data_IF_756505597911
#
_entry.id   IF_756505597911
#
_cell.length_a   1.000
_cell.length_b   1.000
_cell.length_c   1.000
_cell.angle_alpha   90.00
_cell.angle_beta   90.00
_cell.angle_gamma   90.00
#
_symmetry.space_group_name_H-M   'P 1'
#
loop_
_entity.id
_entity.type
_entity.pdbx_description
1 polymer ?
#
# COMPACT_ATOMS: atom_id res chain seq x y z
N UNK A 1 5.05 -4.74 -19.86
CA UNK A 1 4.32 -5.76 -20.20
C UNK A 1 3.97 -6.23 -18.75
N UNK A 2 2.45 -7.35 -18.77
CA UNK A 2 1.99 -7.61 -17.93
C UNK A 2 2.40 -8.96 -17.70
N UNK A 3 3.15 -10.13 -16.83
CA UNK A 3 3.99 -11.13 -17.12
C UNK A 3 2.56 -11.87 -16.20
N UNK A 4 2.19 -13.05 -16.49
CA UNK A 4 1.58 -13.93 -15.61
C UNK A 4 2.66 -14.81 -15.16
N UNK A 5 2.67 -15.42 -13.79
CA UNK A 5 2.93 -16.71 -13.14
C UNK A 5 1.97 -17.31 -12.68
N UNK A 6 2.35 -19.10 -12.66
CA UNK A 6 0.97 -19.96 -11.79
C UNK A 6 1.76 -20.97 -10.84
N UNK A 7 1.39 -20.81 -10.07
CA UNK A 7 1.56 -21.94 -9.18
C UNK A 7 0.57 -22.69 -9.01
N UNK A 8 1.19 -24.18 -9.16
CA UNK A 8 0.06 -25.35 -9.11
C UNK A 8 0.56 -26.35 -7.53
N UNK A 9 -0.48 -26.49 -6.83
CA UNK A 9 -0.25 -27.19 -5.75
C UNK A 9 -1.21 -28.28 -5.52
N UNK A 10 0.14 -29.44 -5.30
CA UNK A 10 -1.38 -30.59 -5.23
C UNK A 10 -1.21 -30.99 -3.79
N UNK A 11 -2.53 -31.53 -2.84
CA UNK A 11 -2.64 -31.40 -1.44
C UNK A 11 -2.76 -32.96 -1.92
N UNK A 12 -2.74 -33.79 -1.06
CA UNK A 12 -3.10 -35.01 -0.71
C UNK A 12 -2.44 -35.79 0.39
N UNK A 13 -2.98 -36.98 1.20
CA UNK A 13 -2.27 -37.97 1.92
C UNK A 13 -1.66 -39.09 1.06
N UNK A 14 -0.77 -39.73 2.06
CA UNK A 14 0.32 -40.57 1.30
C UNK A 14 -0.66 -41.90 1.45
N UNK A 15 0.21 -42.87 0.36
CA UNK A 15 -0.72 -44.12 0.49
C UNK A 15 -0.57 -45.07 1.83
N UNK A 16 -1.31 -45.96 2.28
CA UNK A 16 -1.19 -46.57 3.20
C UNK A 16 -1.42 -47.77 2.80
N UNK A 17 -1.47 -49.06 3.78
CA UNK A 17 -1.89 -50.28 3.35
C UNK A 17 -3.11 -50.37 3.38
N UNK A 18 -4.09 -49.71 4.11
CA UNK A 18 -5.60 -49.58 4.04
C UNK A 18 -6.35 -48.75 3.02
N UNK A 19 -5.60 -47.60 2.16
CA UNK A 19 -5.44 -46.66 1.06
C UNK A 19 -4.54 -46.31 0.65
N UNK A 20 -4.19 -47.65 -0.76
CA UNK A 20 -3.08 -47.59 -2.04
C UNK A 20 -3.24 -46.35 -2.69
N UNK A 21 -4.41 -45.88 -2.78
CA UNK A 21 -4.95 -45.13 -3.71
C UNK A 21 -5.52 -43.64 -3.60
N UNK A 22 -4.39 -42.88 -2.45
CA UNK A 22 -4.64 -41.38 -2.12
C UNK A 22 -5.45 -40.20 -2.78
N UNK A 23 -6.20 -40.02 -2.15
CA UNK A 23 -6.98 -38.38 -2.41
C UNK A 23 -5.71 -37.50 -2.68
N UNK A 24 -5.52 -37.36 -4.03
CA UNK A 24 -5.28 -35.94 -4.52
C UNK A 24 -5.89 -34.62 -4.94
N UNK A 25 -5.88 -33.52 -3.84
CA UNK A 25 -6.75 -32.31 -4.41
C UNK A 25 -5.58 -31.23 -5.10
N UNK A 26 -5.92 -30.85 -6.61
CA UNK A 26 -5.01 -29.96 -6.74
C UNK A 26 -5.22 -28.34 -6.64
N UNK A 27 -4.55 -27.85 -6.55
CA UNK A 27 -4.99 -26.01 -6.30
C UNK A 27 -3.57 -25.40 -7.22
N UNK A 28 -4.50 -24.66 -8.16
CA UNK A 28 -3.59 -23.13 -8.67
C UNK A 28 -4.05 -21.95 -8.56
N UNK A 29 -2.90 -21.16 -8.08
CA UNK A 29 -2.87 -19.30 -8.17
C UNK A 29 -2.35 -18.53 -9.02
N UNK A 30 -2.95 -17.87 -9.65
CA UNK A 30 -2.35 -17.52 -10.66
C UNK A 30 -2.04 -15.76 -9.99
N UNK A 31 -0.52 -15.67 -10.16
CA UNK A 31 0.26 -14.41 -9.75
C UNK A 31 0.44 -13.45 -10.66
N UNK A 32 -0.02 -12.04 -10.98
CA UNK A 32 0.27 -11.32 -12.32
C UNK A 32 1.44 -10.12 -11.77
N UNK A 33 2.33 -10.39 -12.34
CA UNK A 33 3.27 -9.05 -11.85
C UNK A 33 3.05 -7.61 -13.09
N UNK A 34 2.52 -6.99 -12.90
CA UNK A 34 2.64 -5.54 -13.46
C UNK A 34 3.40 -4.79 -12.90
N UNK A 35 3.49 -3.62 -13.85
CA UNK A 35 4.08 -2.16 -13.76
C UNK A 35 3.85 -1.44 -13.21
N UNK A 36 4.09 -1.11 -11.60
CA UNK A 36 3.36 -0.03 -11.46
C UNK A 36 3.19 1.38 -12.08
N UNK A 37 2.38 1.72 -11.97
CA UNK A 37 1.94 3.50 -12.99
C UNK A 37 1.12 4.56 -12.36
N UNK A 38 0.47 4.08 -11.36
CA UNK A 38 -0.45 5.59 -10.73
C UNK A 38 -0.13 4.77 -9.07
N UNK A 39 -0.39 6.02 -8.53
CA UNK A 39 0.08 6.22 -6.58
C UNK A 39 -1.37 6.99 -6.23
N UNK A 40 -1.72 6.38 -5.36
CA UNK A 40 -3.03 7.71 -5.14
C UNK A 40 -2.74 7.30 -3.15
N UNK A 41 -3.55 8.64 -2.63
CA UNK A 41 -2.57 8.91 -1.48
C UNK A 41 -4.51 9.76 -0.91
N UNK A 42 -4.45 8.70 -0.09
CA UNK A 42 -6.38 9.57 0.84
C UNK A 42 -5.61 9.46 2.17
N UNK A 43 -6.28 10.24 2.31
CA UNK A 43 -6.36 10.88 4.02
C UNK A 43 -7.24 9.86 4.68
N UNK A 44 -6.29 9.06 5.81
CA UNK A 44 -7.06 8.38 6.70
C UNK A 44 -7.68 9.21 7.95
N UNK A 45 -8.94 9.22 7.88
CA UNK A 45 -9.53 10.36 9.63
C UNK A 45 -9.78 9.56 10.12
N UNK A 46 -9.43 9.55 11.72
CA UNK A 46 -9.64 9.30 12.68
C UNK A 46 -11.11 8.93 12.94
N UNK A 47 -11.70 8.11 13.52
CA UNK A 47 -13.34 8.33 13.89
C UNK A 47 -14.04 8.99 14.41
N UNK A 48 -14.96 9.53 13.68
CA UNK A 48 -15.57 11.25 14.48
C UNK A 48 -15.88 10.87 16.27
N UNK A 49 -14.81 10.74 17.27
CA UNK A 49 -15.22 10.86 18.30
C UNK A 49 -15.57 12.29 19.21
N UNK A 50 -16.63 12.24 18.95
CA UNK A 50 -17.53 14.09 19.46
C UNK A 50 -17.63 14.83 18.97
N UNK A 51 -19.12 14.60 18.27
CA UNK A 51 -20.29 15.94 18.27
C UNK A 51 -19.74 17.04 18.30
N UNK A 52 -18.43 17.32 17.29
CA UNK A 52 -18.21 18.61 16.73
C UNK A 52 -18.46 18.18 15.13
N UNK A 53 -19.35 18.67 14.53
CA UNK A 53 -20.19 18.79 13.54
C UNK A 53 -19.21 19.88 13.09
N UNK A 54 -18.16 18.81 12.06
CA UNK A 54 -17.14 19.34 11.30
C UNK A 54 -17.86 19.12 9.43
N UNK A 55 -17.77 20.34 8.72
CA UNK A 55 -18.28 20.36 7.43
C UNK A 55 -17.53 19.78 6.59
N UNK A 56 -16.82 19.00 6.59
CA UNK A 56 -15.65 18.31 6.18
C UNK A 56 -15.98 17.88 4.84
N UNK A 57 -17.61 17.17 5.23
CA UNK A 57 -18.37 16.18 3.96
C UNK A 57 -18.57 17.25 2.47
N UNK A 58 -18.49 18.59 2.59
CA UNK A 58 -19.31 19.16 1.72
C UNK A 58 -18.34 20.11 1.07
N UNK A 59 -16.87 20.52 1.32
CA UNK A 59 -15.73 21.69 1.02
C UNK A 59 -15.44 20.72 -0.53
N UNK A 60 -15.50 21.57 -1.63
CA UNK A 60 -14.89 21.12 -2.73
C UNK A 60 -13.20 20.41 -2.71
N UNK A 61 -13.13 19.60 -3.81
CA UNK A 61 -12.14 19.11 -4.20
C UNK A 61 -10.77 19.02 -3.84
N UNK A 62 -10.29 20.56 -3.52
CA UNK A 62 -8.92 20.87 -3.98
C UNK A 62 -8.27 21.00 -2.07
N UNK A 63 -8.92 20.77 -1.02
CA UNK A 63 -8.02 20.75 0.06
C UNK A 63 -8.66 20.08 1.00
N UNK A 64 -7.58 19.42 2.23
CA UNK A 64 -8.21 18.72 2.83
C UNK A 64 -7.57 19.32 4.07
N UNK A 65 -8.75 19.94 5.20
CA UNK A 65 -8.44 20.52 6.20
C UNK A 65 -8.07 19.73 7.27
N UNK A 66 -6.96 19.83 7.97
CA UNK A 66 -6.59 18.79 9.07
C UNK A 66 -6.28 20.05 10.49
N UNK A 67 -5.86 18.65 11.32
CA UNK A 67 -5.32 20.02 12.70
C UNK A 67 -4.13 20.20 12.99
N UNK A 68 -3.66 21.13 12.83
CA UNK A 68 -1.72 21.51 13.48
C UNK A 68 -1.96 20.69 14.50
N UNK A 69 -2.00 20.32 15.46
CA UNK A 69 -1.73 19.75 15.95
C UNK A 69 -1.65 18.21 16.73
N UNK A 70 -2.40 17.11 15.62
CA UNK A 70 -1.92 16.50 15.31
C UNK A 70 -1.84 15.42 13.83
N UNK A 71 -0.85 14.82 14.19
CA UNK A 71 -0.28 13.94 12.84
C UNK A 71 -1.57 13.54 12.05
N UNK A 72 -1.61 13.61 10.32
CA UNK A 72 -2.42 13.19 10.19
C UNK A 72 -1.70 11.97 9.06
N UNK A 73 -2.53 10.67 9.02
CA UNK A 73 -2.33 9.83 7.90
C UNK A 73 -2.54 9.61 6.73
N UNK A 74 -1.91 9.44 5.98
CA UNK A 74 -2.07 9.21 4.37
C UNK A 74 -2.05 7.50 3.83
N UNK A 75 -3.18 6.94 3.55
CA UNK A 75 -3.10 5.54 2.99
C UNK A 75 -2.63 5.95 1.28
N UNK A 76 -1.48 4.93 1.27
CA UNK A 76 -0.94 5.01 0.24
C UNK A 76 -1.48 3.74 -0.44
N UNK A 77 -1.62 3.82 -1.78
CA UNK A 77 -2.19 2.18 -2.52
C UNK A 77 -1.73 2.36 -3.91
N UNK A 78 -0.96 1.46 -4.29
CA UNK A 78 -0.32 1.33 -6.21
C UNK A 78 -1.20 0.64 -7.13
N UNK A 79 -0.95 1.18 -8.32
CA UNK A 79 -2.34 0.76 -9.34
C UNK A 79 -1.20 0.41 -10.74
N UNK A 80 -1.26 -0.49 -11.26
CA UNK A 80 -1.02 -0.80 -12.70
C UNK A 80 -2.14 0.45 -13.34
N UNK A 81 -1.95 0.06 -15.32
CA UNK A 81 -2.06 0.90 -15.77
C UNK A 81 -3.58 0.53 -16.47
N UNK A 82 -4.17 -0.51 -15.69
CA UNK A 82 -5.65 -1.05 -16.36
C UNK A 82 -6.16 -0.47 -15.07
N UNK A 83 -5.52 -0.03 -13.79
CA UNK A 83 -6.71 0.31 -12.57
C UNK A 83 -6.48 -0.11 -11.45
N UNK A 84 -5.90 -1.69 -11.87
CA UNK A 84 -5.74 -2.73 -10.56
C UNK A 84 -4.61 -2.46 -9.73
N UNK A 85 -5.47 -3.02 -8.33
CA UNK A 85 -4.50 -2.70 -7.40
C UNK A 85 -3.73 -3.74 -6.98
N UNK A 86 -2.31 -3.33 -6.84
CA UNK A 86 -1.09 -4.07 -6.76
C UNK A 86 -1.65 -5.11 -5.05
N UNK A 87 -1.76 -6.26 -5.22
CA UNK A 87 -1.23 -6.78 -3.78
C UNK A 87 -0.66 -7.04 -2.93
N UNK A 88 0.93 -6.65 -3.41
CA UNK A 88 1.58 -6.10 -2.94
C UNK A 88 2.84 -5.23 -3.74
N UNK A 89 3.24 -4.32 -2.62
CA UNK A 89 4.10 -3.50 -3.62
C UNK A 89 5.14 -3.02 -2.38
N UNK A 90 5.57 -3.67 -1.58
CA UNK A 90 6.56 -3.83 -0.46
C UNK A 90 8.08 -3.41 -0.83
N UNK A 91 8.55 -3.63 -1.95
CA UNK A 91 9.88 -3.69 -2.77
C UNK A 91 9.51 -1.89 -3.76
N UNK A 92 9.01 -1.42 -3.41
CA UNK A 92 8.81 -0.61 -4.33
C UNK A 92 9.36 0.91 -3.12
N UNK A 93 10.55 1.37 -4.23
CA UNK A 93 10.85 3.10 -3.04
C UNK A 93 10.20 3.74 -3.49
N UNK A 94 9.54 4.17 -2.31
CA UNK A 94 8.69 5.89 -2.02
C UNK A 94 10.04 6.74 -1.77
N UNK A 95 9.46 7.86 -2.84
CA UNK A 95 10.05 9.32 -2.16
C UNK A 95 8.77 9.96 -2.05
N UNK A 96 9.01 10.58 -0.70
CA UNK A 96 7.98 11.75 -0.43
C UNK A 96 8.74 13.09 -0.42
N UNK A 97 7.71 13.96 -0.79
CA UNK A 97 7.89 15.99 -0.72
C UNK A 97 6.75 16.59 -0.34
N UNK A 98 6.85 17.54 0.61
CA UNK A 98 6.45 19.03 1.00
C UNK A 98 6.90 19.87 0.13
N UNK A 99 5.86 20.39 0.03
CA UNK A 99 5.76 21.91 -0.21
C UNK A 99 5.97 22.92 0.64
N UNK A 100 6.14 22.79 1.59
CA UNK A 100 6.01 23.78 2.93
C UNK A 100 6.63 22.77 4.29
N UNK A 101 7.87 22.37 4.33
CA UNK A 101 8.07 21.37 5.56
C UNK A 101 8.45 22.22 6.64
N UNK A 102 8.15 23.74 6.77
CA UNK A 102 8.03 24.41 8.16
C UNK A 102 6.67 24.30 8.61
N UNK A 103 5.59 23.53 7.91
CA UNK A 103 4.11 23.65 8.04
C UNK A 103 3.51 22.09 8.26
N UNK A 104 4.56 21.35 7.86
CA UNK A 104 4.27 19.67 7.70
C UNK A 104 5.34 19.07 6.85
N UNK A 105 5.70 17.72 7.06
CA UNK A 105 7.05 17.16 6.29
C UNK A 105 6.58 15.69 6.78
N UNK A 106 7.55 15.05 6.09
CA UNK A 106 7.67 13.37 5.75
C UNK A 106 9.23 13.21 7.08
N UNK A 107 9.02 12.65 7.77
CA UNK A 107 10.35 12.13 9.40
C UNK A 107 10.88 11.65 8.13
N UNK A 108 12.53 11.47 8.00
CA UNK A 108 13.44 10.52 7.48
C UNK A 108 13.12 8.92 8.34
N UNK A 109 13.01 8.89 9.34
CA UNK A 109 13.31 7.91 10.68
C UNK A 109 11.75 7.57 10.64
N UNK A 110 10.95 7.83 9.96
CA UNK A 110 9.63 7.56 10.22
C UNK A 110 8.91 6.96 9.10
N UNK A 111 9.20 5.67 8.95
CA UNK A 111 8.97 4.86 7.58
C UNK A 111 7.84 4.93 7.41
N UNK A 112 7.36 4.58 6.07
CA UNK A 112 5.93 4.34 5.75
C UNK A 112 5.83 2.78 6.04
N UNK A 113 4.22 2.42 6.89
CA UNK A 113 3.84 1.25 7.35
C UNK A 113 3.31 0.39 6.41
N UNK A 114 3.57 -1.18 6.22
CA UNK A 114 3.21 -1.89 5.19
C UNK A 114 1.94 -2.42 5.91
N UNK A 115 0.57 -2.28 5.24
CA UNK A 115 -0.32 -3.33 6.09
C UNK A 115 -1.03 -3.77 5.63
N UNK A 116 -1.71 -5.41 5.14
CA UNK A 116 -2.50 -5.84 4.81
C UNK A 116 -4.09 -5.76 5.01
N UNK A 117 -4.94 -5.02 4.09
CA UNK A 117 -6.41 -4.90 4.39
C UNK A 117 -7.45 -5.36 3.68
N UNK A 118 -7.97 -5.88 3.83
CA UNK A 118 -9.53 -6.81 3.44
C UNK A 118 -10.58 -5.82 2.86
N UNK A 119 -10.40 -5.93 1.56
CA UNK A 119 -10.98 -4.98 0.80
C UNK A 119 -12.46 -5.68 0.42
N UNK A 120 -13.51 -6.68 1.01
CA UNK A 120 -14.73 -7.11 1.12
C UNK A 120 -14.79 -8.01 0.31
N UNK A 121 -13.85 -8.69 -1.03
CA UNK A 121 -13.59 -9.82 -1.35
C UNK A 121 -12.84 -11.16 -1.17
N UNK A 122 -12.70 -10.89 0.34
CA UNK A 122 -11.61 -11.77 1.00
C UNK A 122 -10.52 -11.66 0.65
N UNK A 123 -10.33 -10.98 -0.05
CA UNK A 123 -8.85 -10.74 -0.83
C UNK A 123 -8.07 -9.55 0.35
N UNK A 124 -6.75 -9.95 0.80
CA UNK A 124 -5.82 -8.38 1.37
C UNK A 124 -5.30 -8.42 0.20
N UNK A 125 -5.54 -6.92 0.37
CA UNK A 125 -4.12 -5.85 -0.59
C UNK A 125 -3.87 -5.43 0.73
N UNK A 126 -2.22 -5.14 -0.49
CA UNK A 126 -1.12 -4.18 0.79
C UNK A 126 -1.74 -2.61 0.72
N UNK A 127 -1.88 -1.82 1.48
CA UNK A 127 -1.59 -0.47 2.13
C UNK A 127 -0.07 -0.24 2.72
N UNK A 128 0.05 1.27 2.08
CA UNK A 128 1.15 1.89 2.96
C UNK A 128 0.31 3.56 3.79
N UNK A 129 0.71 2.86 5.30
CA UNK A 129 0.48 3.93 6.03
C UNK A 129 1.82 4.98 5.97
N UNK A 130 1.70 6.11 5.66
CA UNK A 130 2.50 7.86 5.90
C UNK A 130 2.31 8.44 7.11
N UNK A 131 2.87 8.34 7.89
CA UNK A 131 2.06 9.66 8.86
C UNK A 131 2.87 11.07 8.53
N UNK A 132 2.06 11.92 8.68
CA UNK A 132 2.66 13.34 8.05
C UNK A 132 3.22 13.89 9.39
N UNK A 133 3.78 14.49 9.78
CA UNK A 133 4.46 14.90 10.76
C UNK A 133 3.95 16.74 10.72
N UNK A 134 3.22 17.47 11.78
CA UNK A 134 2.60 19.06 11.68
C UNK A 134 3.64 19.66 12.80
N UNK A 135 3.69 20.81 12.68
CA UNK A 135 4.16 21.58 13.42
C UNK A 135 4.09 22.93 13.81
N UNK A 136 2.50 22.45 14.37
CA UNK A 136 1.44 23.48 15.33
C UNK A 136 1.90 25.06 14.28
N UNK A 137 1.66 25.20 12.86
CA UNK A 137 1.60 26.53 12.26
C UNK A 137 0.30 25.88 11.47
N UNK A 138 -0.17 27.16 11.32
CA UNK A 138 -1.30 27.22 10.03
C UNK A 138 -1.15 27.72 8.69
N UNK A 139 -1.87 26.94 7.97
CA UNK A 139 -1.34 27.14 6.43
C UNK A 139 -1.96 26.16 5.59
N UNK A 140 -1.08 25.76 4.15
CA UNK A 140 -1.47 25.27 3.22
C UNK A 140 -0.13 24.26 2.80
N UNK A 141 0.16 22.98 3.32
CA UNK A 141 1.15 22.49 2.07
C UNK A 141 0.13 21.17 1.76
N UNK A 142 1.14 20.76 0.20
CA UNK A 142 0.74 19.53 -0.66
C UNK A 142 2.10 18.56 -0.23
N UNK A 143 1.72 17.25 0.44
CA UNK A 143 2.17 16.33 0.14
C UNK A 143 2.14 15.28 -1.02
N UNK A 144 3.58 14.66 -1.49
CA UNK A 144 3.25 13.84 -2.57
C UNK A 144 4.20 13.16 -2.81
N UNK A 145 3.92 12.09 -3.63
CA UNK A 145 4.90 10.84 -3.07
C UNK A 145 4.97 10.63 -4.63
N UNK A 146 5.93 9.53 -5.00
CA UNK A 146 6.72 8.95 -6.31
C UNK A 146 7.42 7.90 -6.66
N UNK A 147 7.09 7.04 -7.16
CA UNK A 147 8.08 5.73 -6.95
C UNK A 147 9.54 6.13 -7.59
N UNK A 148 10.29 5.84 -6.91
CA UNK A 148 12.37 5.88 -7.06
C UNK A 148 12.26 4.94 -7.44
N UNK A 149 11.43 3.59 -7.83
CA UNK A 149 12.16 2.45 -8.77
C UNK A 149 12.19 1.04 -7.38
N UNK A 150 12.36 -0.09 -7.34
CA UNK A 150 12.49 -0.89 -6.45
C UNK A 150 14.08 -0.55 -5.43
N UNK A 151 13.72 -1.05 -3.69
CA UNK A 151 14.64 -0.97 -3.02
C UNK A 151 15.53 -2.20 -3.38
N UNK A 152 17.16 -1.59 -3.56
CA UNK A 152 18.28 -1.87 -3.65
C UNK A 152 18.28 -3.57 -3.27
N UNK A 153 17.54 -3.29 -1.80
CA UNK A 153 17.87 -4.49 -0.39
C UNK A 153 17.08 -5.84 -1.14
N UNK A 154 16.06 -5.23 -2.12
CA UNK A 154 15.19 -6.34 -2.52
C UNK A 154 15.94 -7.28 -3.61
N UNK A 155 15.94 -6.44 -4.88
CA UNK A 155 16.86 -6.52 -5.69
C UNK A 155 18.13 -7.47 -5.96
N UNK A 156 18.92 -7.25 -4.59
CA UNK A 156 19.82 -7.73 -3.94
C UNK A 156 19.25 -9.29 -3.41
N UNK A 157 18.44 -9.21 -2.93
CA UNK A 157 17.81 -10.59 -2.45
C UNK A 157 17.29 -11.51 -3.57
N UNK A 158 16.55 -11.08 -4.51
CA UNK A 158 16.28 -11.67 -5.54
C UNK A 158 17.31 -11.86 -6.86
N UNK A 159 18.99 -11.96 -6.10
CA UNK A 159 19.53 -11.70 -7.69
C UNK A 159 19.53 -11.38 -8.89
N UNK A 160 18.67 -9.83 -8.63
CA UNK A 160 19.00 -9.16 -9.89
C UNK A 160 19.86 -8.73 -10.59
N UNK A 161 19.77 -9.33 -11.41
CA UNK A 161 21.96 -8.86 -12.44
C UNK A 161 21.31 -7.36 -12.65
N UNK A 162 22.57 -6.30 -12.02
CA UNK A 162 21.90 -4.78 -12.33
C UNK A 162 22.98 -4.61 -13.37
N UNK A 163 22.10 -4.18 -14.64
CA UNK A 163 23.12 -3.82 -15.72
C UNK A 163 24.26 -2.81 -15.67
#
# INVERSE_FOLDING_TARGET
>A
SITVQVISLAVGNNPTITNPFPAVEPVSVKFICAVPSRLTLTPIYGSPQLDLSCPLLQQNKQVVPVSSHRNPVLDLAVYDQQGSKFDNFSSLGVVWKSTQVSLADIEPDMPMELTLKENGSGQKKMHGLQTVLVHHKSGTSAISASAAGYQQAHLKAAQVKTA
#
